data_IF_086373020460
#
_entry.id   IF_086373020460
#
_cell.length_a   1.000
_cell.length_b   1.000
_cell.length_c   1.000
_cell.angle_alpha   90.00
_cell.angle_beta   90.00
_cell.angle_gamma   90.00
#
_symmetry.space_group_name_H-M   'P 1'
#
loop_
_entity.id
_entity.type
_entity.pdbx_description
1 polymer ?
#
# COMPACT_ATOMS: atom_id res chain seq x y z
N UNK A 1 -7.33 -20.79 -13.33
CA UNK A 1 -6.79 -20.00 -12.49
C UNK A 1 -5.54 -19.31 -13.07
N UNK A 2 -5.82 -17.97 -13.01
CA UNK A 2 -4.65 -17.38 -13.46
C UNK A 2 -3.51 -17.10 -12.57
N UNK A 3 -2.13 -17.61 -12.97
CA UNK A 3 -1.08 -17.66 -11.55
C UNK A 3 -0.27 -16.85 -11.20
N UNK A 4 -0.47 -15.59 -12.20
CA UNK A 4 0.13 -14.37 -11.88
C UNK A 4 -0.60 -13.25 -12.22
N UNK A 5 -1.09 -12.29 -11.54
CA UNK A 5 -1.80 -11.06 -11.38
C UNK A 5 -1.30 -9.88 -10.69
N UNK A 6 -1.50 -8.83 -11.75
CA UNK A 6 -1.19 -7.28 -11.24
C UNK A 6 -2.39 -6.94 -10.26
N UNK A 7 -3.20 -6.98 -10.73
CA UNK A 7 -4.53 -6.71 -10.08
C UNK A 7 -5.48 -8.09 -9.96
N UNK A 8 -6.25 -8.14 -9.37
CA UNK A 8 -7.50 -8.98 -9.11
C UNK A 8 -8.56 -8.34 -8.88
N UNK A 9 -9.54 -8.08 -9.85
CA UNK A 9 -10.92 -6.98 -9.64
C UNK A 9 -11.96 -8.75 -9.12
N UNK A 10 -11.79 -9.61 -8.49
CA UNK A 10 -12.64 -10.22 -7.98
C UNK A 10 -12.39 -10.16 -6.47
N UNK A 11 -11.47 -9.54 -5.87
CA UNK A 11 -11.54 -8.68 -4.91
C UNK A 11 -12.05 -7.98 -4.44
N UNK A 12 -12.40 -7.34 -2.65
CA UNK A 12 -13.27 -6.30 -2.57
C UNK A 12 -12.97 -4.96 -3.17
N UNK A 13 -14.16 -4.40 -3.72
CA UNK A 13 -13.54 -2.92 -4.50
C UNK A 13 -12.73 -2.07 -3.15
N UNK A 14 -12.60 -2.05 -2.04
CA UNK A 14 -11.78 -1.44 -0.99
C UNK A 14 -10.45 -1.75 -1.36
N UNK A 15 -10.35 -3.14 -1.38
CA UNK A 15 -9.03 -4.15 -1.59
C UNK A 15 -8.17 -3.81 -2.78
N UNK A 16 -9.22 -3.64 -4.07
CA UNK A 16 -8.75 -3.63 -5.33
C UNK A 16 -8.09 -1.98 -5.11
N UNK A 17 -9.06 -0.97 -4.68
CA UNK A 17 -8.60 0.43 -4.41
C UNK A 17 -7.17 0.73 -4.23
N UNK A 18 -7.19 -0.56 -2.84
CA UNK A 18 -5.84 -0.08 -2.21
C UNK A 18 -4.60 -0.98 -2.70
N UNK A 19 -4.91 -2.12 -3.70
CA UNK A 19 -3.57 -2.38 -4.50
C UNK A 19 -3.46 -1.37 -5.53
N UNK A 20 -4.19 -0.73 -6.07
CA UNK A 20 -3.68 0.14 -7.02
C UNK A 20 -3.11 1.52 -6.32
N UNK A 21 -3.15 1.72 -5.61
CA UNK A 21 -3.17 3.46 -4.46
C UNK A 21 -1.75 2.75 -3.95
N UNK A 22 -1.37 1.13 -3.57
CA UNK A 22 -0.42 0.63 -3.00
C UNK A 22 0.46 0.77 -4.53
N UNK A 23 0.33 0.21 -5.50
CA UNK A 23 1.44 0.30 -6.54
C UNK A 23 1.85 1.97 -6.85
N UNK A 24 0.64 3.32 -6.78
CA UNK A 24 0.51 4.68 -6.99
C UNK A 24 2.28 4.97 -6.36
N UNK A 25 1.39 4.96 -5.34
CA UNK A 25 2.85 5.14 -3.64
C UNK A 25 3.67 4.45 -3.69
N UNK A 26 3.83 3.57 -4.67
CA UNK A 26 5.21 2.78 -4.47
C UNK A 26 6.32 3.21 -5.77
N UNK A 27 5.54 3.68 -6.76
CA UNK A 27 6.19 4.42 -7.96
C UNK A 27 6.50 5.94 -7.40
N UNK A 28 5.68 6.59 -6.36
CA UNK A 28 5.61 8.22 -5.63
C UNK A 28 7.24 8.07 -4.87
N UNK A 29 7.06 7.05 -3.92
CA UNK A 29 8.17 6.83 -3.15
C UNK A 29 9.50 6.48 -3.84
N UNK A 30 9.53 6.26 -4.97
CA UNK A 30 11.37 5.90 -5.55
C UNK A 30 11.43 7.21 -5.86
N UNK A 31 10.79 7.91 -6.42
CA UNK A 31 11.07 9.52 -7.12
C UNK A 31 11.49 10.81 -5.92
N UNK A 32 10.96 10.52 -4.53
CA UNK A 32 11.54 10.79 -3.76
C UNK A 32 12.55 11.01 -2.64
N UNK A 33 13.46 9.77 -3.29
CA UNK A 33 14.91 9.98 -2.94
C UNK A 33 15.02 8.59 -2.46
N UNK A 34 16.45 8.02 -1.98
CA UNK A 34 17.13 6.83 -1.64
C UNK A 34 16.53 5.79 -0.70
N UNK A 35 16.05 6.62 0.53
CA UNK A 35 15.44 5.81 1.38
C UNK A 35 14.00 5.45 1.38
N UNK A 36 13.31 6.23 1.11
CA UNK A 36 11.82 6.36 0.68
C UNK A 36 11.77 5.44 -0.35
N UNK A 37 12.78 5.33 -1.39
CA UNK A 37 13.05 3.78 -2.64
C UNK A 37 12.57 2.43 -2.53
N UNK A 38 13.35 2.38 -0.78
CA UNK A 38 13.21 1.11 -0.44
C UNK A 38 11.76 0.78 -0.33
N UNK A 39 11.03 1.83 0.75
CA UNK A 39 10.13 1.63 0.99
C UNK A 39 8.85 1.31 -0.47
N UNK A 40 9.12 2.25 -1.57
CA UNK A 40 8.38 2.48 -2.70
C UNK A 40 8.62 0.80 -3.42
N UNK A 41 9.96 0.01 -2.72
CA UNK A 41 10.19 -1.30 -3.78
C UNK A 41 9.29 -2.22 -2.60
N UNK A 42 8.97 -2.49 -1.69
CA UNK A 42 8.69 -2.85 -1.41
C UNK A 42 7.06 -2.84 -0.80
N UNK A 43 6.24 -1.00 -1.56
CA UNK A 43 5.04 -1.26 -1.44
C UNK A 43 4.60 -1.89 -2.94
N UNK A 44 5.68 -2.39 -4.06
CA UNK A 44 5.32 -2.58 -5.47
C UNK A 44 5.32 -4.26 -5.36
N UNK A 45 6.17 -4.51 -4.52
CA UNK A 45 6.13 -5.77 -4.33
C UNK A 45 5.24 -6.64 -3.80
N UNK A 46 4.20 -5.47 -2.42
CA UNK A 46 3.06 -5.69 -1.77
C UNK A 46 2.04 -5.78 -2.47
N UNK A 47 1.69 -5.54 -3.45
CA UNK A 47 0.99 -4.97 -4.24
C UNK A 47 0.69 -5.51 -5.38
N UNK A 48 1.78 -6.89 -6.10
CA UNK A 48 2.14 -7.81 -6.49
C UNK A 48 1.26 -8.81 -5.57
N UNK A 49 2.07 -9.41 -4.57
CA UNK A 49 1.75 -10.14 -3.52
C UNK A 49 0.49 -10.24 -3.21
N UNK A 50 -0.47 -8.77 -2.95
CA UNK A 50 -1.86 -8.82 -2.59
C UNK A 50 -2.75 -9.29 -3.61
N UNK A 51 -2.67 -8.73 -4.96
CA UNK A 51 -2.78 -9.41 -6.15
C UNK A 51 -3.07 -10.73 -7.08
N UNK A 52 -2.11 -11.43 -5.94
CA UNK A 52 -1.91 -13.13 -6.13
C UNK A 52 -2.91 -13.73 -4.41
N UNK A 53 -3.03 -12.65 -4.05
CA UNK A 53 -3.82 -13.54 -2.50
C UNK A 53 -2.96 -14.14 -1.31
N UNK A 54 -1.74 -13.08 -1.22
CA UNK A 54 -0.31 -13.45 -0.38
C UNK A 54 -0.60 -13.19 0.90
N UNK A 55 -1.11 -13.41 1.93
CA UNK A 55 -0.83 -13.23 3.42
C UNK A 55 -0.23 -12.22 3.89
N UNK A 56 1.23 -12.61 3.43
CA UNK A 56 2.46 -12.56 4.09
C UNK A 56 2.45 -10.89 3.27
N UNK A 57 2.03 -10.65 1.55
CA UNK A 57 1.84 -9.60 0.89
C UNK A 57 1.22 -8.06 1.20
N UNK A 58 0.32 -8.63 2.43
CA UNK A 58 -0.99 -7.67 2.93
C UNK A 58 -0.24 -7.05 4.28
N UNK A 59 0.75 -8.18 5.02
CA UNK A 59 1.90 -7.53 6.03
C UNK A 59 2.28 -6.49 5.92
N UNK A 60 3.39 -7.01 4.92
CA UNK A 60 4.33 -6.34 4.02
C UNK A 60 3.70 -4.68 4.01
N UNK A 61 2.32 -4.68 3.41
CA UNK A 61 1.63 -3.30 2.74
C UNK A 61 1.89 -2.34 3.71
N UNK A 62 1.08 -3.10 4.59
CA UNK A 62 0.43 -2.52 5.88
C UNK A 62 1.91 -2.04 6.32
N UNK A 63 2.92 -2.72 6.69
CA UNK A 63 4.16 -2.18 7.16
C UNK A 63 4.70 -0.75 6.27
N UNK A 64 4.71 -0.93 5.28
CA UNK A 64 5.27 -0.05 4.28
C UNK A 64 4.49 1.16 4.34
N UNK A 65 3.17 0.97 4.14
CA UNK A 65 2.29 2.39 3.93
C UNK A 65 2.43 2.96 5.66
N UNK A 66 2.77 2.40 6.70
CA UNK A 66 2.74 2.77 8.36
C UNK A 66 4.21 3.20 7.77
N UNK A 67 5.26 3.24 7.79
CA UNK A 67 6.77 3.43 7.63
C UNK A 67 6.30 4.77 6.27
N UNK A 68 6.06 4.50 5.23
CA UNK A 68 5.76 5.78 4.37
C UNK A 68 4.98 6.66 5.37
N UNK A 69 4.36 6.86 6.27
CA UNK A 69 3.21 7.80 6.77
C UNK A 69 4.21 8.89 8.02
N UNK A 70 4.97 7.50 8.94
CA UNK A 70 5.95 7.89 10.08
C UNK A 70 6.85 8.97 9.37
N UNK A 71 7.34 8.38 8.59
CA UNK A 71 8.75 8.96 7.36
C UNK A 71 8.58 10.63 7.14
N UNK A 72 7.41 10.66 6.70
CA UNK A 72 6.89 12.23 5.89
C UNK A 72 6.15 12.95 7.39
N UNK A 73 5.89 11.72 8.16
CA UNK A 73 5.76 13.25 9.36
C UNK A 73 6.92 13.35 10.31
N UNK A 74 7.98 12.41 10.21
CA UNK A 74 9.77 13.02 11.10
C UNK A 74 10.79 14.02 10.20
N UNK A 75 10.11 14.21 8.86
CA UNK A 75 11.12 15.00 7.69
C UNK A 75 10.62 16.13 7.54
N UNK A 76 9.31 16.46 8.10
CA UNK A 76 8.77 18.00 7.55
C UNK A 76 8.44 18.53 8.42
N UNK A 77 8.67 20.02 8.62
CA UNK A 77 8.49 20.61 9.37
C UNK A 77 7.17 21.16 9.62
N UNK A 78 5.81 20.84 8.55
CA UNK A 78 4.72 21.39 8.83
C UNK A 78 4.15 21.80 8.11
N UNK A 79 2.94 22.49 7.94
CA UNK A 79 2.17 23.39 6.90
C UNK A 79 1.56 22.55 5.93
N UNK A 80 1.06 22.95 5.13
CA UNK A 80 0.02 22.55 3.91
C UNK A 80 0.88 21.53 3.20
N UNK A 81 2.70 21.48 2.97
CA UNK A 81 3.02 20.46 1.97
C UNK A 81 2.97 19.29 2.83
N UNK A 82 2.88 18.99 4.54
CA UNK A 82 2.98 17.42 5.38
C UNK A 82 1.44 16.91 4.57
N UNK A 83 0.35 17.92 4.95
CA UNK A 83 -1.36 17.55 4.30
C UNK A 83 -0.73 16.96 2.98
N UNK A 84 -0.89 17.45 1.97
CA UNK A 84 -0.62 17.26 0.34
C UNK A 84 0.10 15.92 0.05
N UNK A 85 1.42 15.92 1.43
CA UNK A 85 2.21 14.76 1.08
C UNK A 85 1.58 13.59 1.68
N UNK A 86 0.80 13.45 3.00
CA UNK A 86 0.40 12.64 3.47
C UNK A 86 -1.44 11.69 2.94
N UNK A 87 -2.04 12.76 1.96
CA UNK A 87 -3.55 12.42 1.26
C UNK A 87 -3.37 11.45 1.02
N UNK A 88 -2.34 10.80 0.15
CA UNK A 88 -2.31 9.19 -0.75
C UNK A 88 -1.78 8.19 0.14
N UNK A 89 -0.61 8.21 1.18
CA UNK A 89 -0.23 6.96 2.22
C UNK A 89 -1.31 6.61 3.19
N UNK A 90 -2.00 7.55 3.51
CA UNK A 90 -3.18 7.64 4.65
C UNK A 90 -3.88 6.87 4.27
N UNK A 91 -5.04 7.63 2.86
CA UNK A 91 -6.00 6.82 2.40
C UNK A 91 -6.01 5.43 2.25
N UNK A 92 -4.57 4.89 1.75
CA UNK A 92 -3.78 3.58 1.48
C UNK A 92 -3.86 3.23 2.74
N UNK A 93 -3.01 3.57 3.80
CA UNK A 93 -3.14 3.00 4.95
C UNK A 93 -4.64 2.76 5.14
N UNK A 94 -5.74 3.60 5.19
CA UNK A 94 -6.69 3.21 5.29
C UNK A 94 -8.00 2.04 4.89
N UNK A 95 -7.32 2.32 3.62
CA UNK A 95 -8.15 1.25 2.58
C UNK A 95 -7.64 -0.13 2.85
N UNK A 96 -6.26 -0.44 2.93
CA UNK A 96 -5.51 -1.32 3.74
C UNK A 96 -6.31 -2.30 5.24
N UNK A 97 -6.74 -1.36 5.88
CA UNK A 97 -6.85 -1.63 6.98
C UNK A 97 -8.41 -2.02 7.43
N UNK A 98 -8.98 -1.41 6.41
CA UNK A 98 -10.63 -1.39 6.08
C UNK A 98 -11.51 -2.35 6.92
N UNK A 99 -12.02 -3.05 7.47
CA UNK A 99 -12.74 -4.36 7.84
C UNK A 99 -12.76 -4.98 6.30
N UNK A 100 -13.59 -4.27 5.22
CA UNK A 100 -13.89 -4.98 4.35
C UNK A 100 -12.32 -5.68 3.54
N UNK A 101 -11.10 -4.92 3.41
CA UNK A 101 -10.07 -5.67 3.08
C UNK A 101 -9.34 -6.48 4.30
N UNK A 102 -9.57 -6.29 5.47
CA UNK A 102 -9.56 -7.28 6.14
C UNK A 102 -9.98 -8.46 6.60
N UNK A 103 -11.14 -8.40 6.71
CA UNK A 103 -12.43 -10.02 6.93
C UNK A 103 -11.59 -10.43 5.24
N UNK A 104 -11.73 -9.99 3.83
CA UNK A 104 -11.00 -10.36 2.80
C UNK A 104 -9.86 -11.29 2.51
N UNK A 105 -8.85 -10.94 3.08
CA UNK A 105 -7.58 -11.46 3.57
C UNK A 105 -7.58 -12.56 4.70
N UNK A 106 -8.17 -12.11 5.47
CA UNK A 106 -8.18 -13.47 6.09
C UNK A 106 -8.88 -14.69 6.02
N UNK A 107 -9.68 -14.83 5.25
CA UNK A 107 -10.59 -15.53 4.33
C UNK A 107 -10.27 -16.25 2.76
N UNK A 108 -9.56 -15.62 2.13
CA UNK A 108 -9.10 -15.97 0.70
C UNK A 108 -7.62 -16.18 0.69
N UNK A 109 -6.75 -15.18 1.43
CA UNK A 109 -5.39 -14.94 1.14
C UNK A 109 -4.66 -16.02 2.17
N UNK A 110 -3.70 -16.76 1.09
CA UNK A 110 -2.70 -17.74 1.60
C UNK A 110 -1.54 -17.58 2.61
#
# INVERSE_FOLDING_TARGET
MQSRRWINRYQTQTLVLGNVLLYMEGVFNLARGSFFALIGVAMLMAGYGIANDKKVAWKLAVASSVASVLLRLSAQSGGLEILFSLIFPVALLALLIHPLSREYQKIWFN
#
